data_IF_763254756422
#
_entry.id   IF_763254756422
#
_cell.length_a   1.000
_cell.length_b   1.000
_cell.length_c   1.000
_cell.angle_alpha   90.00
_cell.angle_beta   90.00
_cell.angle_gamma   90.00
#
_symmetry.space_group_name_H-M   'P 1'
#
loop_
_entity.id
_entity.type
_entity.pdbx_description
1 polymer ?
#
# COMPACT_ATOMS: atom_id res chain seq x y z
N UNK A 1 -12.84 -71.90 -20.38
CA UNK A 1 -11.82 -71.08 -21.02
C UNK A 1 -12.84 -69.57 -21.37
N UNK A 2 -12.17 -68.63 -20.62
CA UNK A 2 -12.42 -67.12 -20.95
C UNK A 2 -13.22 -66.45 -19.85
N UNK A 3 -13.36 -65.40 -19.45
CA UNK A 3 -12.36 -64.63 -19.31
C UNK A 3 -12.61 -63.29 -18.25
N UNK A 4 -12.38 -62.90 -17.47
CA UNK A 4 -12.22 -61.15 -16.86
C UNK A 4 -13.93 -60.72 -16.46
N UNK A 5 -13.40 -60.51 -15.05
CA UNK A 5 -13.98 -58.53 -15.09
C UNK A 5 -13.86 -58.49 -12.86
N UNK A 6 -12.71 -58.17 -12.71
CA UNK A 6 -12.78 -57.18 -11.20
C UNK A 6 -13.38 -55.82 -11.46
N UNK A 7 -13.76 -55.80 -10.42
CA UNK A 7 -14.67 -54.60 -9.38
C UNK A 7 -14.20 -54.33 -8.51
N UNK A 8 -13.14 -53.81 -8.15
CA UNK A 8 -13.32 -53.30 -6.65
C UNK A 8 -14.28 -52.56 -5.94
N UNK A 9 -14.54 -52.20 -4.79
CA UNK A 9 -15.33 -51.18 -4.52
C UNK A 9 -14.28 -50.27 -3.39
N UNK A 10 -13.89 -49.75 -3.70
CA UNK A 10 -13.19 -48.90 -2.53
C UNK A 10 -14.10 -47.77 -2.03
N UNK A 11 -14.33 -47.85 -1.07
CA UNK A 11 -14.63 -46.50 -0.18
C UNK A 11 -14.39 -45.41 -0.20
N UNK A 12 -15.05 -44.33 -0.49
CA UNK A 12 -15.28 -43.08 -0.58
C UNK A 12 -14.09 -42.16 0.30
N UNK A 13 -13.35 -41.75 -0.16
CA UNK A 13 -12.60 -40.46 0.85
C UNK A 13 -12.91 -39.14 0.57
N UNK A 14 -13.67 -38.64 1.90
CA UNK A 14 -13.22 -36.93 2.05
C UNK A 14 -12.61 -36.36 2.29
N UNK A 15 -12.78 -35.57 0.71
CA UNK A 15 -11.60 -34.84 0.85
C UNK A 15 -12.36 -33.85 1.38
N UNK A 16 -11.30 -33.22 2.72
CA UNK A 16 -11.86 -31.96 3.15
C UNK A 16 -11.21 -30.73 2.40
N UNK A 17 -11.79 -30.08 1.42
CA UNK A 17 -11.26 -28.31 1.43
C UNK A 17 -10.43 -27.66 2.45
N UNK A 18 -9.07 -28.01 1.93
CA UNK A 18 -7.97 -26.64 3.37
C UNK A 18 -8.57 -25.78 2.39
N UNK A 19 -9.14 -25.17 2.94
CA UNK A 19 -9.05 -23.36 2.36
C UNK A 19 -7.77 -22.97 3.19
N UNK A 20 -6.95 -22.62 1.54
CA UNK A 20 -5.42 -22.12 1.89
C UNK A 20 -5.81 -20.79 2.46
N UNK A 21 -5.84 -20.44 3.36
CA UNK A 21 -6.24 -19.30 4.68
C UNK A 21 -3.97 -18.82 4.23
N UNK A 22 -4.25 -18.08 2.68
CA UNK A 22 -2.98 -17.13 2.62
C UNK A 22 -2.29 -15.99 3.53
N UNK A 23 -3.05 -16.21 4.91
CA UNK A 23 -2.75 -15.01 5.75
C UNK A 23 -1.36 -15.06 6.48
N UNK A 24 -0.32 -14.66 5.84
CA UNK A 24 0.96 -14.96 5.62
C UNK A 24 1.52 -14.34 7.55
N UNK A 25 1.49 -15.28 8.26
CA UNK A 25 1.50 -15.68 9.54
C UNK A 25 2.79 -15.86 10.00
N UNK A 26 3.76 -14.90 8.57
CA UNK A 26 5.42 -15.07 9.66
C UNK A 26 5.20 -13.90 10.40
N UNK A 27 6.07 -14.23 11.67
CA UNK A 27 6.17 -13.12 12.70
C UNK A 27 6.79 -12.18 12.40
N UNK A 28 6.01 -11.16 12.55
CA UNK A 28 6.89 -9.61 12.74
C UNK A 28 8.39 -9.90 13.07
N UNK A 29 9.75 -9.54 11.89
CA UNK A 29 10.93 -9.48 12.32
C UNK A 29 11.18 -8.99 13.80
N UNK A 30 12.31 -9.20 14.48
CA UNK A 30 12.20 -8.45 15.63
C UNK A 30 12.16 -6.54 16.11
N UNK A 31 12.29 -6.43 14.52
CA UNK A 31 11.96 -4.79 14.52
C UNK A 31 10.88 -4.40 14.28
N UNK A 32 9.72 -5.45 14.59
CA UNK A 32 8.75 -4.48 14.22
C UNK A 32 7.99 -4.31 12.88
N UNK A 33 8.61 -4.90 11.98
CA UNK A 33 8.16 -4.80 10.26
C UNK A 33 7.75 -6.40 10.00
N UNK A 34 7.02 -5.88 9.00
CA UNK A 34 6.43 -7.30 8.09
C UNK A 34 8.29 -7.92 7.88
N UNK A 35 7.80 -9.36 7.71
CA UNK A 35 8.95 -9.98 7.64
C UNK A 35 9.83 -9.79 6.48
N UNK A 36 10.72 -10.26 6.58
CA UNK A 36 11.74 -9.92 5.29
C UNK A 36 11.91 -8.42 4.84
N UNK A 37 11.45 -7.60 5.91
CA UNK A 37 12.14 -6.47 5.85
C UNK A 37 12.96 -5.34 6.95
N UNK A 38 13.80 -4.43 6.43
CA UNK A 38 14.53 -3.54 7.80
C UNK A 38 13.97 -2.28 7.25
N UNK A 39 14.40 -1.31 8.76
CA UNK A 39 14.32 -0.28 8.31
C UNK A 39 15.36 0.36 7.63
N UNK A 40 15.09 1.36 6.71
CA UNK A 40 15.96 2.26 5.99
C UNK A 40 16.93 3.26 6.39
N UNK A 41 18.32 3.19 6.08
CA UNK A 41 19.00 4.08 7.09
C UNK A 41 18.99 5.47 6.47
N UNK A 42 19.05 5.74 4.72
CA UNK A 42 19.48 6.87 3.85
C UNK A 42 18.12 6.35 3.01
N UNK A 43 17.65 7.43 2.14
CA UNK A 43 16.87 7.40 1.07
C UNK A 43 17.25 7.64 -0.38
N UNK A 44 17.80 6.22 -0.61
CA UNK A 44 18.75 6.66 -1.91
C UNK A 44 17.77 6.26 -3.29
N UNK A 45 16.09 6.27 -3.19
CA UNK A 45 15.32 6.42 -4.19
C UNK A 45 15.51 7.89 -4.69
N UNK A 46 15.48 8.95 -3.84
CA UNK A 46 15.15 10.59 -4.15
C UNK A 46 16.92 10.99 -4.51
N UNK A 47 16.94 11.16 -5.61
CA UNK A 47 18.76 11.69 -6.48
C UNK A 47 18.30 12.83 -7.50
N UNK A 48 19.17 13.90 -7.09
CA UNK A 48 19.45 14.80 -8.18
C UNK A 48 17.57 15.13 -8.56
N UNK A 49 17.13 15.70 -7.39
CA UNK A 49 15.86 15.91 -7.93
C UNK A 49 14.63 15.24 -8.61
N UNK A 50 14.99 13.85 -8.56
CA UNK A 50 14.13 12.69 -9.07
C UNK A 50 13.56 11.72 -7.86
N UNK A 51 12.67 11.03 -7.95
CA UNK A 51 12.42 9.46 -7.80
C UNK A 51 12.83 8.57 -8.56
N UNK A 52 13.46 8.02 -8.40
CA UNK A 52 14.13 6.76 -9.51
C UNK A 52 13.99 5.23 -9.02
N UNK A 53 13.08 5.19 -8.00
CA UNK A 53 12.69 3.90 -7.73
C UNK A 53 11.63 3.98 -6.78
N UNK A 54 10.79 2.96 -6.53
CA UNK A 54 9.43 2.79 -5.38
C UNK A 54 10.34 3.21 -4.10
N UNK A 55 9.14 3.77 -3.42
CA UNK A 55 9.72 4.13 -1.67
C UNK A 55 8.86 3.27 -0.98
N UNK A 56 8.87 2.32 -0.17
CA UNK A 56 7.93 1.66 0.54
C UNK A 56 7.90 1.99 2.15
N UNK A 57 6.81 2.87 2.36
CA UNK A 57 6.76 3.36 4.05
C UNK A 57 5.80 2.50 4.91
N UNK A 58 6.29 2.17 5.93
CA UNK A 58 5.43 1.17 7.14
C UNK A 58 5.33 2.23 8.07
N UNK A 59 3.83 2.48 8.63
CA UNK A 59 3.78 3.50 9.70
C UNK A 59 2.58 3.19 9.71
N UNK A 60 1.80 4.68 10.70
CA UNK A 60 0.41 4.78 11.49
C UNK A 60 -0.32 5.65 10.60
N UNK A 61 -0.91 5.23 10.10
CA UNK A 61 -2.59 6.09 9.53
C UNK A 61 -3.86 6.35 10.74
N UNK A 62 -3.87 7.93 10.72
CA UNK A 62 -4.92 8.51 11.63
C UNK A 62 -6.11 8.67 10.53
N UNK A 63 -7.26 8.26 10.94
CA UNK A 63 -8.28 8.47 9.72
C UNK A 63 -9.39 9.15 11.18
N UNK A 64 -10.12 10.15 10.72
CA UNK A 64 -11.12 10.73 11.05
C UNK A 64 -12.33 10.70 9.90
N UNK A 65 -13.49 10.38 10.66
CA UNK A 65 -14.44 10.46 10.08
C UNK A 65 -15.61 11.74 9.99
N UNK A 66 -15.16 12.90 8.57
CA UNK A 66 -15.07 13.92 8.97
C UNK A 66 -16.43 14.59 9.32
N UNK A 67 -17.50 13.54 9.15
CA UNK A 67 -19.11 14.04 9.60
C UNK A 67 -19.26 13.97 10.60
N UNK A 68 -18.94 12.68 11.62
CA UNK A 68 -18.95 11.98 13.43
C UNK A 68 -18.03 12.67 13.90
N UNK A 69 -16.69 13.26 13.80
CA UNK A 69 -15.25 12.84 14.28
C UNK A 69 -15.21 11.86 14.90
N UNK A 70 -14.97 10.41 14.75
CA UNK A 70 -14.78 9.35 15.47
C UNK A 70 -13.20 8.64 14.96
N UNK A 71 -12.85 8.48 15.19
CA UNK A 71 -11.51 8.45 14.96
C UNK A 71 -11.38 6.61 15.15
N UNK A 72 -10.08 6.26 13.76
CA UNK A 72 -9.56 5.09 13.46
C UNK A 72 -8.37 4.77 13.43
N UNK A 73 -6.99 4.44 14.17
CA UNK A 73 -5.49 4.42 13.82
C UNK A 73 -5.43 2.92 13.19
N UNK A 74 -4.78 2.59 12.18
CA UNK A 74 -4.28 1.90 11.82
C UNK A 74 -2.44 2.01 11.78
N UNK A 75 -2.23 1.17 13.14
CA UNK A 75 -0.65 1.28 13.52
C UNK A 75 0.36 0.61 12.40
N UNK A 76 -0.03 -0.38 11.31
CA UNK A 76 0.65 -1.19 10.30
C UNK A 76 0.34 -0.63 9.05
N UNK A 77 -0.31 0.58 8.59
CA UNK A 77 -0.48 1.88 7.61
C UNK A 77 0.46 1.34 6.59
N UNK A 78 0.39 0.73 5.49
CA UNK A 78 1.43 0.32 3.97
C UNK A 78 1.48 1.63 2.97
N UNK A 79 2.10 2.54 2.64
CA UNK A 79 1.92 3.22 1.89
C UNK A 79 3.28 2.96 0.77
N UNK A 80 3.53 2.93 -0.53
CA UNK A 80 4.16 2.90 -1.43
C UNK A 80 4.12 4.18 -2.62
N UNK A 81 5.05 4.77 -2.69
CA UNK A 81 5.35 5.78 -4.13
C UNK A 81 6.29 5.40 -5.29
N UNK A 82 5.19 4.96 -6.15
CA UNK A 82 6.39 4.26 -7.46
C UNK A 82 6.26 5.65 -8.64
N UNK A 83 7.48 6.07 -8.98
CA UNK A 83 7.89 6.79 -10.09
C UNK A 83 7.05 6.53 -11.46
N UNK A 84 6.50 6.92 -11.86
CA UNK A 84 5.20 6.36 -13.55
C UNK A 84 5.97 6.49 -14.39
N UNK A 85 6.73 7.45 -14.67
CA UNK A 85 7.71 7.34 -15.31
C UNK A 85 9.37 7.70 -14.84
N UNK A 86 10.50 6.75 -15.04
CA UNK A 86 11.79 7.54 -14.45
C UNK A 86 11.88 8.57 -15.59
N UNK A 87 12.79 9.64 -14.97
CA UNK A 87 13.18 10.63 -15.22
C UNK A 87 12.28 11.95 -16.36
N UNK A 88 10.73 11.82 -16.00
CA UNK A 88 9.85 12.49 -17.10
C UNK A 88 10.08 13.83 -16.86
N UNK A 89 9.81 14.82 -17.72
CA UNK A 89 10.03 16.57 -17.83
C UNK A 89 9.45 16.87 -16.23
N UNK A 90 9.94 17.72 -15.81
CA UNK A 90 9.24 18.77 -14.59
C UNK A 90 8.00 18.63 -14.28
N UNK A 91 7.41 19.08 -15.63
CA UNK A 91 5.61 19.37 -15.86
C UNK A 91 4.97 18.02 -15.73
N UNK A 92 5.68 16.63 -15.78
CA UNK A 92 5.27 15.68 -16.24
C UNK A 92 5.59 14.44 -15.30
N UNK A 93 6.58 14.99 -13.84
CA UNK A 93 6.47 14.08 -12.50
C UNK A 93 5.30 13.99 -11.89
N UNK A 94 5.40 12.29 -12.31
CA UNK A 94 4.35 11.77 -11.04
C UNK A 94 4.93 10.77 -10.21
N UNK A 95 3.91 10.68 -9.66
CA UNK A 95 4.19 9.08 -8.49
C UNK A 95 2.99 8.30 -8.41
N UNK A 96 2.53 7.08 -8.75
CA UNK A 96 1.75 6.42 -8.12
C UNK A 96 1.78 6.02 -6.65
N UNK A 97 0.95 6.13 -5.77
CA UNK A 97 0.62 6.00 -4.41
C UNK A 97 -0.36 4.91 -4.38
N UNK A 98 0.33 3.36 -3.95
CA UNK A 98 -0.47 2.36 -3.72
C UNK A 98 -0.49 2.21 -2.38
N UNK A 99 -1.14 1.85 -1.73
CA UNK A 99 -2.12 1.64 -0.75
C UNK A 99 -2.40 0.42 -0.33
N UNK A 100 -1.25 -0.66 0.46
CA UNK A 100 -1.82 -1.72 0.64
C UNK A 100 -2.42 -1.88 2.23
N UNK A 101 -3.35 -3.22 1.96
CA UNK A 101 -4.13 -3.58 2.91
C UNK A 101 -4.96 -2.27 3.46
N UNK A 102 -5.28 -1.14 3.04
CA UNK A 102 -5.26 -0.31 3.95
C UNK A 102 -7.15 -0.29 4.24
N UNK A 103 -7.03 0.32 5.18
CA UNK A 103 -8.35 0.41 5.71
C UNK A 103 -8.95 1.83 6.41
N UNK A 104 -10.13 2.50 6.55
CA UNK A 104 -10.41 3.59 6.60
C UNK A 104 -11.21 3.59 7.78
N UNK A 105 -11.92 2.64 8.80
CA UNK A 105 -12.30 2.63 9.75
C UNK A 105 -12.18 0.86 10.02
N UNK A 106 -12.86 0.98 10.99
CA UNK A 106 -12.78 -0.67 11.68
C UNK A 106 -13.05 -1.78 11.15
N UNK A 107 -14.35 -1.43 10.92
CA UNK A 107 -15.39 -2.38 10.37
C UNK A 107 -15.03 -2.80 8.67
N UNK A 108 -13.92 -1.74 7.89
CA UNK A 108 -13.85 -2.06 6.78
C UNK A 108 -12.67 -3.21 6.46
N UNK A 109 -13.05 -4.07 5.52
CA UNK A 109 -11.92 -5.00 4.27
C UNK A 109 -10.93 -4.16 4.74
N UNK A 110 -9.63 -4.56 4.59
CA UNK A 110 -8.44 -3.99 3.96
C UNK A 110 -8.61 -4.23 2.42
N UNK A 111 -8.08 -2.97 2.11
CA UNK A 111 -8.36 -2.81 0.47
C UNK A 111 -6.60 -2.84 -0.13
N UNK A 112 -6.73 -3.00 -1.09
CA UNK A 112 -5.54 -2.58 -2.48
C UNK A 112 -5.95 -1.53 -3.37
N UNK A 113 -5.43 -0.09 -3.07
CA UNK A 113 -5.77 0.72 -3.69
C UNK A 113 -4.56 1.38 -4.41
N UNK A 114 -4.70 1.94 -5.69
CA UNK A 114 -3.89 2.31 -6.74
C UNK A 114 -4.23 3.77 -7.08
N UNK A 115 -3.58 4.75 -6.50
CA UNK A 115 -3.87 6.06 -7.12
C UNK A 115 -2.67 6.77 -7.91
N UNK A 116 -2.96 7.10 -9.59
CA UNK A 116 -2.02 7.42 -9.98
C UNK A 116 -1.74 8.81 -10.64
N UNK A 117 -0.79 9.37 -10.80
CA UNK A 117 -0.75 10.82 -11.76
C UNK A 117 -0.70 11.81 -10.12
N UNK A 118 -0.36 11.34 -8.83
CA UNK A 118 0.47 12.44 -8.25
C UNK A 118 1.22 12.98 -8.26
N UNK A 119 1.38 14.62 -8.57
CA UNK A 119 2.87 15.03 -8.85
C UNK A 119 3.37 15.03 -7.50
N UNK A 120 4.92 15.32 -8.20
CA UNK A 120 5.97 15.55 -6.95
C UNK A 120 6.92 16.68 -7.85
N UNK A 121 7.20 17.36 -7.04
CA UNK A 121 8.15 19.31 -7.23
C UNK A 121 9.33 18.25 -6.11
N UNK A 122 10.31 18.37 -6.56
CA UNK A 122 12.01 18.52 -5.71
C UNK A 122 12.07 19.17 -4.81
N UNK A 123 12.48 19.61 -3.57
CA UNK A 123 13.27 20.65 -2.99
C UNK A 123 14.83 19.97 -2.35
N UNK A 124 15.04 21.12 -1.55
CA UNK A 124 16.82 21.25 -1.12
C UNK A 124 16.67 19.63 -0.02
N UNK A 125 16.99 18.67 -0.75
CA UNK A 125 16.49 17.30 0.38
C UNK A 125 15.36 16.41 0.46
N UNK A 126 14.41 17.37 0.34
CA UNK A 126 12.90 16.58 -0.11
C UNK A 126 11.90 16.54 -1.31
N UNK A 127 10.95 15.93 -1.32
CA UNK A 127 10.23 16.01 -2.33
C UNK A 127 9.15 16.11 -1.94
N UNK A 128 8.11 17.17 -2.50
CA UNK A 128 6.89 17.74 -1.71
C UNK A 128 5.66 16.61 -3.02
N UNK A 129 5.05 15.95 -2.71
CA UNK A 129 3.82 15.56 -2.87
C UNK A 129 2.21 16.10 -3.29
N UNK A 130 1.38 16.28 -4.04
CA UNK A 130 0.06 17.26 -4.27
C UNK A 130 -0.39 16.03 -5.13
N UNK A 131 -1.42 16.28 -5.42
CA UNK A 131 -2.69 16.14 -6.59
C UNK A 131 -4.04 16.81 -5.61
N UNK A 132 -5.04 17.24 -6.36
CA UNK A 132 -6.31 17.88 -6.51
C UNK A 132 -7.33 16.57 -6.03
N UNK A 133 -7.12 16.05 -6.46
CA UNK A 133 -8.40 15.06 -6.82
C UNK A 133 -7.74 13.27 -7.72
N UNK A 134 -7.89 12.47 -7.03
CA UNK A 134 -7.30 11.23 -7.92
C UNK A 134 -8.64 10.19 -7.92
N UNK A 135 -8.84 9.69 -8.73
CA UNK A 135 -9.71 8.29 -8.61
C UNK A 135 -8.84 7.06 -8.52
N UNK A 136 -8.83 6.52 -7.55
CA UNK A 136 -7.87 5.64 -7.28
C UNK A 136 -8.62 3.91 -8.00
N UNK A 137 -7.83 2.95 -8.14
CA UNK A 137 -7.92 1.85 -8.71
C UNK A 137 -7.77 1.19 -7.64
N UNK A 138 -9.02 -0.43 -8.00
CA UNK A 138 -8.68 -1.89 -7.12
C UNK A 138 -8.41 -2.57 -7.97
N UNK A 139 -7.72 -3.54 -8.02
CA UNK A 139 -7.35 -4.50 -9.02
C UNK A 139 -7.50 -4.04 -10.88
N UNK A 140 -6.93 -2.87 -10.61
CA UNK A 140 -7.17 -2.48 -12.03
C UNK A 140 -8.05 -1.67 -12.43
N UNK A 141 -9.57 -1.74 -11.65
CA UNK A 141 -10.51 -0.96 -12.05
C UNK A 141 -10.20 0.30 -11.11
N UNK A 142 -11.08 1.57 -12.24
CA UNK A 142 -11.22 3.08 -11.16
C UNK A 142 -12.51 2.54 -10.46
N UNK A 143 -12.44 3.11 -9.44
CA UNK A 143 -13.58 3.54 -8.00
C UNK A 143 -13.43 4.60 -7.68
N UNK A 144 -14.85 5.37 -8.09
CA UNK A 144 -15.28 6.43 -7.64
C UNK A 144 -15.60 6.86 -6.35
N UNK A 145 -15.93 5.83 -6.31
CA UNK A 145 -16.63 6.17 -4.62
C UNK A 145 -15.65 6.28 -3.50
N UNK A 146 -14.02 5.66 -4.06
CA UNK A 146 -13.26 6.23 -2.98
C UNK A 146 -12.38 7.83 -3.45
N UNK A 147 -12.86 8.07 -4.66
CA UNK A 147 -12.07 9.07 -4.75
C UNK A 147 -11.03 9.79 -3.73
N UNK A 148 -10.21 10.04 -4.23
CA UNK A 148 -9.05 11.08 -3.11
C UNK A 148 -9.28 12.60 -3.47
N UNK A 149 -8.82 13.43 -2.73
CA UNK A 149 -8.89 15.18 -2.43
C UNK A 149 -8.28 15.25 -1.51
N UNK A 150 -7.59 16.68 -2.01
CA UNK A 150 -6.52 16.71 -0.96
C UNK A 150 -5.72 16.74 -0.42
N UNK A 151 -4.66 15.66 -1.55
CA UNK A 151 -3.95 15.16 -1.41
C UNK A 151 -2.38 15.76 -1.03
N UNK A 152 -1.61 16.02 -0.11
CA UNK A 152 -0.38 16.87 0.21
C UNK A 152 0.33 15.84 0.98
N UNK A 153 1.30 16.04 0.81
CA UNK A 153 2.56 15.20 1.43
C UNK A 153 3.56 15.92 1.50
N UNK A 154 5.22 15.18 1.93
CA UNK A 154 6.32 15.72 1.77
C UNK A 154 7.02 14.41 2.33
N UNK A 155 8.35 13.21 1.28
CA UNK A 155 9.13 12.96 1.36
C UNK A 155 10.27 13.54 2.36
N UNK A 156 10.48 13.04 3.25
CA UNK A 156 12.08 14.00 3.93
C UNK A 156 12.70 12.59 4.56
N UNK A 157 14.44 12.61 3.88
CA UNK A 157 15.21 11.69 4.75
C UNK A 157 14.64 10.50 4.01
N UNK A 158 14.15 9.79 5.25
CA UNK A 158 13.37 8.38 5.43
C UNK A 158 12.05 8.26 5.69
N UNK A 159 11.59 9.38 6.20
CA UNK A 159 9.98 9.93 6.54
C UNK A 159 9.33 10.40 5.58
N UNK A 160 7.97 9.61 5.47
CA UNK A 160 6.54 10.32 4.91
C UNK A 160 5.83 10.97 5.94
N UNK A 161 5.22 12.03 5.12
CA UNK A 161 4.36 12.48 5.94
C UNK A 161 3.53 12.63 4.78
N UNK A 162 1.56 12.15 5.10
CA UNK A 162 0.64 12.62 4.18
C UNK A 162 -0.56 13.19 4.75
N UNK A 163 -1.04 13.64 3.68
CA UNK A 163 -2.87 13.85 4.06
C UNK A 163 -3.56 13.80 2.80
N UNK A 164 -4.93 13.02 2.81
CA UNK A 164 -5.75 13.52 1.81
C UNK A 164 -7.18 13.15 3.00
N UNK A 165 -7.89 13.47 1.63
CA UNK A 165 -9.65 12.90 2.30
C UNK A 165 -9.84 11.88 1.20
N UNK A 166 -10.16 10.70 1.68
CA UNK A 166 -10.68 9.62 1.09
C UNK A 166 -12.38 9.72 0.81
N UNK A 167 -13.25 9.55 -0.11
CA UNK A 167 -14.51 8.88 -0.12
C UNK A 167 -15.40 10.35 0.26
N UNK A 168 -14.88 11.62 0.22
CA UNK A 168 -15.14 12.76 1.06
C UNK A 168 -16.18 12.52 2.57
N UNK A 169 -15.42 11.87 3.15
CA UNK A 169 -16.01 11.07 4.31
C UNK A 169 -14.55 11.14 5.06
N UNK A 170 -13.30 10.31 5.00
CA UNK A 170 -12.55 9.84 5.84
C UNK A 170 -11.16 11.11 5.52
N UNK A 171 -10.87 11.76 6.82
CA UNK A 171 -9.98 12.71 6.65
C UNK A 171 -8.62 11.62 7.09
N UNK A 172 -7.62 11.53 6.24
CA UNK A 172 -6.37 10.59 6.83
C UNK A 172 -5.06 11.47 6.93
N UNK A 173 -4.53 11.51 7.75
CA UNK A 173 -3.08 11.46 8.32
C UNK A 173 -1.76 10.69 8.48
N UNK A 174 -1.18 10.98 7.53
CA UNK A 174 -0.27 9.09 7.51
C UNK A 174 1.38 9.71 8.09
N UNK A 175 1.92 8.73 8.65
CA UNK A 175 3.17 9.06 8.86
C UNK A 175 3.68 7.54 9.19
N UNK A 176 4.72 7.43 7.94
CA UNK A 176 5.91 6.27 7.52
C UNK A 176 7.01 6.65 7.40
N UNK A 177 7.64 5.41 8.01
CA UNK A 177 9.14 5.85 7.59
C UNK A 177 9.44 4.32 6.43
N UNK A 178 10.36 4.61 5.58
CA UNK A 178 10.92 3.57 4.75
C UNK A 178 11.86 2.87 5.23
N UNK A 179 10.81 1.37 4.51
CA UNK A 179 11.45 -0.15 4.65
C UNK A 179 12.48 -0.74 3.65
N UNK A 180 12.81 -1.10 3.35
CA UNK A 180 13.78 -1.92 2.49
C UNK A 180 13.72 -3.59 2.71
N UNK A 181 14.19 -4.12 1.62
CA UNK A 181 14.38 -5.80 1.94
C UNK A 181 15.64 -5.74 3.24
N UNK A 182 15.43 -6.56 3.66
CA UNK A 182 16.43 -7.59 4.57
C UNK A 182 17.73 -7.68 3.72
N UNK A 183 18.45 -6.93 4.07
CA UNK A 183 20.06 -7.97 3.47
C UNK A 183 19.99 -9.50 3.67
N UNK A 184 20.33 -10.48 3.05
CA UNK A 184 20.24 -11.64 2.78
C UNK A 184 21.54 -11.99 3.32
#
# INVERSE_FOLDING_TARGET
>A
MKRFCTLLLTLAALTTFSACDDGDDTPPAGNGLPAGYDWARNNDAVADGWVNTSMLFFGRAEVETIATGERFVDEKARFELVPSEAQAPAEQRTLALFMHETRFADKMPPLEMEAYGIRYTPAAGWIDVEAEQVVPRIAGTPYERYVLTEIDGQVRDVELSLTFVCAGTYRVEYTGRLIVPAAD
#
